data_IF_821085318985
#
_entry.id   IF_821085318985
#
_cell.length_a   1.000
_cell.length_b   1.000
_cell.length_c   1.000
_cell.angle_alpha   90.00
_cell.angle_beta   90.00
_cell.angle_gamma   90.00
#
_symmetry.space_group_name_H-M   'P 1'
#
loop_
_entity.id
_entity.type
_entity.pdbx_description
1 polymer ?
#
# COMPACT_ATOMS: atom_id res chain seq x y z
N UNK A 1 -42.44 17.03 -66.16
CA UNK A 1 -41.55 17.23 -65.24
C UNK A 1 -41.16 16.15 -64.27
N UNK A 2 -40.65 15.52 -63.62
CA UNK A 2 -39.01 15.44 -63.03
C UNK A 2 -39.92 15.22 -61.90
N UNK A 3 -39.55 14.60 -60.59
CA UNK A 3 -37.83 13.64 -60.38
C UNK A 3 -38.42 12.64 -59.68
N UNK A 4 -37.80 11.58 -59.78
CA UNK A 4 -37.53 10.21 -59.15
C UNK A 4 -36.46 10.67 -57.62
N UNK A 5 -36.24 9.37 -56.78
CA UNK A 5 -34.98 9.59 -56.28
C UNK A 5 -35.37 9.56 -54.33
N UNK A 6 -35.43 8.24 -54.08
CA UNK A 6 -34.07 7.11 -53.82
C UNK A 6 -34.15 6.70 -52.92
N UNK A 7 -33.59 5.46 -52.26
CA UNK A 7 -34.21 4.82 -50.58
C UNK A 7 -32.66 5.45 -49.94
N UNK A 8 -32.88 5.72 -48.69
CA UNK A 8 -31.46 5.92 -47.78
C UNK A 8 -31.01 4.36 -47.43
N UNK A 9 -29.65 4.34 -47.22
CA UNK A 9 -29.33 2.99 -47.53
C UNK A 9 -28.66 3.12 -45.70
N UNK A 10 -28.56 1.97 -45.33
CA UNK A 10 -27.84 0.83 -44.16
C UNK A 10 -26.42 1.89 -43.59
N UNK A 11 -26.22 2.28 -42.28
CA UNK A 11 -24.77 1.55 -41.73
C UNK A 11 -25.35 1.35 -40.38
N UNK A 12 -25.22 -0.60 -40.43
CA UNK A 12 -25.10 -1.20 -39.28
C UNK A 12 -23.70 -0.36 -38.76
N UNK A 13 -23.42 -0.14 -37.60
CA UNK A 13 -22.25 -0.09 -36.91
C UNK A 13 -22.51 -1.54 -36.27
N UNK A 14 -21.37 -2.54 -36.06
CA UNK A 14 -21.17 -3.61 -35.40
C UNK A 14 -20.65 -3.25 -33.59
N UNK A 15 -21.41 -3.77 -32.89
CA UNK A 15 -21.06 -4.46 -31.70
C UNK A 15 -19.68 -4.72 -31.22
N UNK A 16 -18.33 -4.35 -31.53
CA UNK A 16 -17.08 -5.26 -30.86
C UNK A 16 -17.05 -4.04 -29.41
N UNK A 17 -16.37 -4.81 -28.80
CA UNK A 17 -15.96 -4.88 -27.44
C UNK A 17 -14.46 -3.92 -27.74
N UNK A 18 -14.20 -3.17 -26.95
CA UNK A 18 -13.06 -2.65 -26.19
C UNK A 18 -13.29 -2.05 -24.90
N UNK A 19 -12.44 -3.63 -24.13
CA UNK A 19 -12.00 -3.27 -22.53
C UNK A 19 -10.94 -1.92 -22.73
N UNK A 20 -11.49 -0.80 -22.12
CA UNK A 20 -10.52 -0.08 -21.69
C UNK A 20 -9.59 -0.28 -20.93
N UNK A 21 -8.46 -0.59 -21.41
CA UNK A 21 -7.57 -0.77 -20.29
C UNK A 21 -6.96 0.60 -19.52
N UNK A 22 -7.23 0.98 -18.37
CA UNK A 22 -7.17 2.42 -17.85
C UNK A 22 -5.36 2.71 -17.42
N UNK A 23 -4.87 3.17 -18.30
CA UNK A 23 -3.60 3.49 -17.98
C UNK A 23 -4.02 5.04 -17.23
N UNK A 24 -2.99 5.84 -16.61
CA UNK A 24 -2.52 6.62 -15.34
C UNK A 24 -3.13 6.39 -14.65
N UNK A 25 -2.81 6.15 -13.54
CA UNK A 25 -2.58 6.64 -12.03
C UNK A 25 -1.52 5.81 -11.50
N UNK A 26 -0.16 6.09 -11.51
CA UNK A 26 0.75 5.71 -10.74
C UNK A 26 1.24 6.76 -10.41
N UNK A 27 1.37 6.35 -9.23
CA UNK A 27 1.95 7.56 -7.86
C UNK A 27 3.29 8.57 -8.08
N UNK A 28 3.81 8.75 -9.48
CA UNK A 28 5.14 9.44 -9.60
C UNK A 28 4.69 9.95 -11.01
N UNK A 29 3.85 9.74 -11.85
CA UNK A 29 3.62 10.20 -13.64
C UNK A 29 2.71 11.16 -13.53
N UNK A 30 4.00 12.41 -13.75
CA UNK A 30 3.32 13.54 -13.88
C UNK A 30 3.66 14.61 -12.88
N UNK A 31 4.49 15.45 -12.52
CA UNK A 31 5.00 16.65 -12.10
C UNK A 31 5.20 17.48 -13.39
N UNK A 32 4.51 18.82 -13.73
CA UNK A 32 4.92 19.51 -14.61
C UNK A 32 6.09 20.24 -15.12
N UNK A 33 6.43 20.53 -16.07
CA UNK A 33 7.90 20.99 -16.30
C UNK A 33 8.00 22.31 -16.31
N UNK A 34 8.42 22.76 -14.74
CA UNK A 34 8.81 24.17 -14.97
C UNK A 34 10.41 24.50 -15.38
N UNK A 35 10.61 24.94 -16.13
CA UNK A 35 11.56 25.74 -17.01
C UNK A 35 12.82 26.22 -16.26
N UNK A 36 13.77 25.80 -15.76
CA UNK A 36 14.83 26.31 -14.96
C UNK A 36 15.87 26.84 -16.10
N UNK A 37 15.72 28.25 -15.85
CA UNK A 37 16.72 29.61 -16.48
C UNK A 37 18.04 28.89 -15.34
N UNK A 38 18.56 28.91 -16.45
CA UNK A 38 20.60 28.07 -15.90
C UNK A 38 21.23 30.04 -16.03
N UNK A 39 22.03 30.17 -14.42
CA UNK A 39 23.22 30.86 -14.68
C UNK A 39 24.26 29.86 -14.26
N UNK A 40 25.35 30.09 -14.35
CA UNK A 40 26.64 29.11 -13.99
C UNK A 40 27.43 30.02 -13.55
N UNK A 41 28.28 29.86 -12.25
CA UNK A 41 28.90 30.21 -11.84
C UNK A 41 29.78 30.01 -10.99
N UNK A 42 31.32 29.85 -10.96
CA UNK A 42 32.16 28.86 -10.75
C UNK A 42 32.87 29.12 -9.79
N UNK A 43 33.86 28.51 -8.57
CA UNK A 43 34.73 28.98 -8.22
C UNK A 43 34.49 27.12 -6.66
N UNK A 44 36.11 26.46 -7.09
CA UNK A 44 36.66 25.87 -6.72
C UNK A 44 37.14 26.24 -5.21
N UNK A 45 37.48 25.53 -4.27
CA UNK A 45 39.17 25.32 -3.67
C UNK A 45 38.89 23.64 -3.07
N UNK A 46 40.06 22.92 -3.23
CA UNK A 46 41.40 22.25 -2.76
C UNK A 46 41.28 22.02 -1.11
N UNK A 47 41.37 20.95 -0.74
CA UNK A 47 41.97 20.34 0.26
C UNK A 47 42.04 19.27 0.74
N UNK A 48 42.93 17.64 1.24
CA UNK A 48 43.02 16.40 1.92
C UNK A 48 43.40 16.65 3.41
N UNK A 49 43.22 15.40 4.31
CA UNK A 49 43.33 14.45 3.80
C UNK A 49 42.54 13.38 4.23
N UNK A 50 42.97 11.91 4.11
CA UNK A 50 42.66 10.66 4.56
C UNK A 50 43.31 10.71 6.22
N UNK A 51 42.31 9.72 6.73
CA UNK A 51 42.95 8.68 7.69
C UNK A 51 42.57 7.10 7.17
N UNK A 52 43.86 6.65 7.22
CA UNK A 52 42.97 4.59 7.54
C UNK A 52 43.38 4.62 8.82
N UNK A 53 42.12 3.59 9.28
CA UNK A 53 42.55 2.80 10.36
C UNK A 53 42.75 1.53 10.17
N UNK A 54 43.49 0.24 10.50
CA UNK A 54 43.71 -1.09 10.18
C UNK A 54 42.57 -1.54 11.31
N UNK A 55 42.25 -2.84 10.78
CA UNK A 55 42.00 -3.95 11.72
C UNK A 55 42.45 -4.50 13.07
N UNK A 56 41.15 -5.18 13.60
CA UNK A 56 41.88 -6.62 14.00
C UNK A 56 39.87 -7.32 14.90
N UNK A 57 39.20 -8.02 13.94
CA UNK A 57 39.38 -9.66 15.09
C UNK A 57 39.23 -9.86 15.84
N UNK A 58 38.22 -11.15 15.96
CA UNK A 58 38.43 -11.96 16.74
C UNK A 58 36.96 -11.27 17.58
N UNK A 59 36.02 -11.61 17.99
CA UNK A 59 35.80 -13.62 18.76
C UNK A 59 34.29 -13.41 18.73
N UNK A 60 33.47 -14.75 17.90
CA UNK A 60 32.33 -15.29 19.29
C UNK A 60 32.61 -15.72 20.40
N UNK A 61 31.57 -15.76 21.22
CA UNK A 61 30.33 -16.97 21.56
C UNK A 61 29.14 -17.15 21.24
N UNK A 62 28.59 -17.91 20.61
CA UNK A 62 27.70 -19.35 21.08
C UNK A 62 27.17 -18.79 22.36
N UNK A 63 25.86 -19.55 21.74
CA UNK A 63 24.73 -19.72 22.58
C UNK A 63 24.36 -19.36 23.48
N UNK A 64 23.24 -19.02 24.05
CA UNK A 64 22.34 -19.31 24.77
C UNK A 64 20.99 -18.68 24.51
N UNK A 65 20.35 -19.48 23.60
CA UNK A 65 18.21 -20.35 23.59
C UNK A 65 17.93 -20.05 24.92
N UNK A 66 16.91 -19.42 25.41
CA UNK A 66 16.24 -19.71 26.71
C UNK A 66 14.88 -21.08 25.84
N UNK A 67 15.26 -21.75 26.16
CA UNK A 67 14.04 -23.11 26.23
C UNK A 67 12.69 -22.32 26.74
N UNK A 68 12.01 -21.79 26.17
CA UNK A 68 10.39 -22.16 26.21
C UNK A 68 9.94 -23.31 26.52
N UNK A 69 9.51 -23.81 27.83
CA UNK A 69 8.92 -24.62 28.21
C UNK A 69 7.59 -24.74 27.97
N UNK A 70 6.77 -25.30 26.89
CA UNK A 70 5.30 -25.46 26.85
C UNK A 70 4.71 -25.97 28.36
N UNK A 71 3.48 -25.64 28.61
CA UNK A 71 2.45 -25.85 29.87
C UNK A 71 1.96 -27.38 29.49
N UNK A 72 1.87 -28.31 30.01
CA UNK A 72 0.96 -29.52 29.79
C UNK A 72 -0.10 -29.11 29.89
N UNK A 73 -1.19 -29.87 28.86
CA UNK A 73 -2.77 -29.98 29.23
C UNK A 73 -4.03 -29.32 28.39
N UNK A 74 -3.22 -28.87 26.72
CA UNK A 74 -4.47 -28.58 25.62
C UNK A 74 -4.45 -29.94 24.74
N UNK A 75 -5.69 -30.15 24.61
CA UNK A 75 -5.94 -31.18 23.21
C UNK A 75 -5.78 -30.68 22.29
N UNK A 76 -5.13 -31.35 21.10
CA UNK A 76 -4.49 -30.83 19.64
C UNK A 76 -5.91 -30.89 18.62
N UNK A 77 -6.41 -29.05 18.47
CA UNK A 77 -7.03 -29.05 17.19
C UNK A 77 -6.55 -29.94 16.16
N UNK A 78 -7.31 -30.86 15.86
CA UNK A 78 -7.51 -31.42 14.61
C UNK A 78 -8.03 -30.49 13.41
N UNK A 79 -7.11 -30.27 13.21
CA UNK A 79 -7.51 -29.58 11.18
C UNK A 79 -7.42 -30.55 10.07
N UNK A 80 -8.32 -31.30 9.83
CA UNK A 80 -8.65 -32.66 9.01
C UNK A 80 -8.70 -31.73 7.56
N UNK A 81 -7.76 -32.05 6.88
CA UNK A 81 -7.36 -31.75 5.39
C UNK A 81 -7.28 -33.34 4.93
N UNK A 82 -8.09 -33.85 3.99
CA UNK A 82 -7.44 -35.04 2.92
C UNK A 82 -7.71 -36.60 3.97
N UNK A 83 -8.07 -37.57 3.36
CA UNK A 83 -7.55 -38.66 3.21
C UNK A 83 -8.22 -40.07 4.04
N UNK A 84 -9.57 -39.74 4.11
CA UNK A 84 -10.02 -40.74 5.47
C UNK A 84 -10.69 -41.84 4.42
N UNK A 85 -11.10 -43.32 4.04
CA UNK A 85 -11.86 -44.20 3.74
C UNK A 85 -13.66 -43.70 3.94
N UNK A 86 -14.41 -43.67 3.27
CA UNK A 86 -15.90 -43.91 3.33
C UNK A 86 -16.27 -44.69 3.95
N UNK A 87 -16.53 -44.39 5.03
CA UNK A 87 -17.38 -45.54 5.60
C UNK A 87 -18.31 -46.24 4.85
N UNK A 88 -18.17 -48.02 5.08
CA UNK A 88 -19.10 -49.32 4.32
C UNK A 88 -20.16 -48.17 4.72
N UNK A 89 -21.34 -48.70 3.45
CA UNK A 89 -22.47 -47.98 3.08
C UNK A 89 -22.85 -46.84 2.65
N UNK A 90 -21.91 -45.94 1.79
CA UNK A 90 -22.26 -44.25 1.26
C UNK A 90 -22.75 -44.65 0.41
N UNK A 91 -24.04 -44.62 -0.45
CA UNK A 91 -24.41 -44.87 -1.79
C UNK A 91 -23.90 -43.46 -2.30
N UNK A 92 -23.47 -42.89 -3.24
CA UNK A 92 -23.52 -41.52 -4.00
C UNK A 92 -24.30 -41.46 -4.83
N UNK A 93 -25.51 -42.24 -4.92
CA UNK A 93 -26.79 -41.69 -5.94
C UNK A 93 -27.76 -41.38 -4.98
N UNK A 94 -28.28 -41.75 -3.88
CA UNK A 94 -28.45 -40.67 -2.80
C UNK A 94 -28.37 -39.21 -2.92
N UNK A 95 -27.66 -38.89 -3.79
CA UNK A 95 -27.44 -37.37 -3.55
C UNK A 95 -27.92 -36.91 -4.73
N UNK A 96 -29.51 -37.25 -5.44
CA UNK A 96 -29.92 -36.80 -6.50
C UNK A 96 -31.59 -36.60 -6.00
N UNK A 97 -32.22 -35.55 -6.11
CA UNK A 97 -33.80 -35.39 -6.23
C UNK A 97 -34.26 -35.23 -4.36
N UNK A 98 -33.92 -33.80 -4.06
CA UNK A 98 -34.50 -32.87 -2.54
C UNK A 98 -34.34 -31.85 -3.30
N UNK A 99 -35.28 -31.45 -4.61
CA UNK A 99 -35.75 -29.90 -4.73
C UNK A 99 -37.01 -29.47 -3.87
N UNK A 100 -37.29 -29.75 -2.71
CA UNK A 100 -38.27 -28.77 -2.09
C UNK A 100 -37.43 -27.79 -1.18
N UNK A 101 -37.72 -26.69 -1.67
CA UNK A 101 -37.41 -25.32 -1.16
C UNK A 101 -38.89 -25.63 0.46
N UNK A 102 -37.78 -25.38 1.57
CA UNK A 102 -38.47 -25.25 2.58
C UNK A 102 -39.42 -24.16 2.99
N UNK A 103 -40.86 -24.14 2.97
CA UNK A 103 -42.00 -22.92 2.76
C UNK A 103 -41.31 -22.08 4.01
N UNK A 104 -40.81 -20.79 4.12
CA UNK A 104 -41.15 -19.91 5.13
C UNK A 104 -39.83 -19.16 5.63
N UNK A 105 -38.81 -19.62 5.13
CA UNK A 105 -37.40 -18.54 5.84
C UNK A 105 -38.11 -17.23 4.24
N UNK A 106 -38.17 -16.21 5.22
CA UNK A 106 -37.78 -14.69 4.61
C UNK A 106 -36.73 -14.84 4.24
N UNK A 107 -36.52 -14.56 3.03
CA UNK A 107 -35.09 -13.97 2.28
C UNK A 107 -34.87 -12.68 3.54
N UNK A 108 -34.22 -12.64 4.36
CA UNK A 108 -33.98 -11.38 5.22
C UNK A 108 -33.40 -10.85 4.28
N UNK A 109 -33.82 -9.01 4.24
CA UNK A 109 -33.86 -8.01 3.25
C UNK A 109 -32.44 -8.04 3.73
N UNK A 110 -30.97 -8.54 3.72
CA UNK A 110 -29.29 -7.68 3.91
C UNK A 110 -29.49 -6.46 3.25
N UNK A 111 -29.19 -5.54 3.83
CA UNK A 111 -28.97 -4.50 3.46
C UNK A 111 -28.23 -4.53 2.10
N UNK A 112 -28.97 -4.10 1.38
CA UNK A 112 -27.93 -4.10 -0.11
C UNK A 112 -26.69 -2.55 0.10
N UNK A 113 -27.25 -1.68 0.76
CA UNK A 113 -25.76 -0.98 0.97
C UNK A 113 -25.35 -0.61 2.39
N UNK A 114 -23.94 -1.69 2.16
CA UNK A 114 -22.46 -2.08 3.12
C UNK A 114 -22.13 -1.70 2.03
N UNK A 115 -21.58 -0.66 1.85
CA UNK A 115 -20.09 -0.04 2.16
C UNK A 115 -19.37 -0.43 3.18
N UNK A 116 -18.68 -1.66 3.09
CA UNK A 116 -18.11 -2.27 4.16
C UNK A 116 -17.37 -1.23 5.16
N UNK A 117 -17.18 -0.11 4.72
CA UNK A 117 -16.27 0.96 5.38
C UNK A 117 -17.48 1.73 5.64
N UNK A 118 -17.75 1.59 6.82
CA UNK A 118 -18.81 3.31 7.72
C UNK A 118 -17.87 4.74 7.19
N UNK A 119 -18.95 5.76 6.69
CA UNK A 119 -18.17 7.30 7.16
C UNK A 119 -17.92 7.40 8.52
N UNK A 120 -16.83 7.94 8.07
CA UNK A 120 -16.17 8.61 9.58
C UNK A 120 -17.72 9.42 10.57
N UNK A 121 -17.27 9.17 12.04
CA UNK A 121 -17.96 9.86 13.06
C UNK A 121 -17.75 11.17 13.12
N UNK A 122 -18.59 12.18 13.71
CA UNK A 122 -18.01 13.54 13.99
C UNK A 122 -17.00 14.05 14.78
N UNK A 123 -16.99 12.80 15.56
CA UNK A 123 -15.73 13.27 16.74
C UNK A 123 -15.09 12.15 16.51
N UNK A 124 -13.57 11.91 16.63
CA UNK A 124 -12.34 11.09 16.94
C UNK A 124 -11.59 11.34 17.55
N UNK A 125 -11.87 12.05 18.74
CA UNK A 125 -10.63 12.43 19.62
C UNK A 125 -10.44 11.26 20.72
N UNK A 126 -11.47 10.04 20.80
CA UNK A 126 -11.13 8.69 21.32
C UNK A 126 -10.37 7.81 20.40
N UNK A 127 -10.61 7.89 18.97
CA UNK A 127 -9.95 7.46 18.01
C UNK A 127 -8.73 6.27 18.43
N UNK A 128 -8.59 5.13 18.20
CA UNK A 128 -7.32 4.87 18.51
C UNK A 128 -5.85 5.13 17.87
N UNK A 129 -4.95 5.15 18.41
CA UNK A 129 -3.87 6.76 18.15
C UNK A 129 -2.64 5.60 18.40
N UNK A 130 -1.55 5.57 17.86
CA UNK A 130 0.06 5.39 17.59
C UNK A 130 0.85 6.76 17.37
N UNK A 131 1.59 7.08 18.62
CA UNK A 131 2.39 7.90 18.54
C UNK A 131 3.98 7.43 18.44
N UNK A 132 4.27 8.07 17.31
CA UNK A 132 5.80 7.89 16.78
C UNK A 132 7.00 9.13 16.97
N UNK A 133 7.70 8.07 17.71
CA UNK A 133 8.46 8.92 18.14
C UNK A 133 9.24 9.82 17.45
N UNK A 134 10.33 10.80 17.97
CA UNK A 134 11.07 11.73 16.78
C UNK A 134 12.50 10.37 16.89
N UNK A 135 12.66 10.40 15.58
CA UNK A 135 14.07 9.60 15.21
C UNK A 135 13.36 7.87 14.42
N UNK A 136 11.98 7.92 14.77
CA UNK A 136 11.42 6.92 14.13
C UNK A 136 11.56 6.56 12.37
N UNK A 137 12.06 5.33 12.21
CA UNK A 137 12.76 5.54 10.76
C UNK A 137 11.07 4.90 9.70
N UNK A 138 11.08 6.07 8.52
CA UNK A 138 10.10 5.55 7.54
C UNK A 138 10.56 5.38 6.26
N UNK A 139 10.23 4.65 5.24
CA UNK A 139 11.07 4.28 3.99
C UNK A 139 10.06 4.60 3.15
N UNK A 140 10.64 5.16 2.30
CA UNK A 140 9.54 5.04 0.61
C UNK A 140 10.74 5.06 -0.59
N UNK A 141 9.92 4.44 -1.53
CA UNK A 141 10.56 4.34 -2.96
C UNK A 141 9.83 5.04 -3.87
N UNK A 142 11.21 6.57 -4.40
CA UNK A 142 10.57 7.11 -5.25
C UNK A 142 11.63 7.22 -6.77
N UNK A 143 10.79 7.93 -7.65
CA UNK A 143 11.78 8.35 -8.47
C UNK A 143 13.02 8.93 -8.61
N UNK A 144 14.48 8.53 -8.30
CA UNK A 144 15.38 8.68 -8.97
C UNK A 144 15.74 10.54 -8.87
N UNK A 145 15.38 11.01 -10.06
CA UNK A 145 14.77 12.23 -10.17
C UNK A 145 14.38 13.14 -9.40
N UNK A 146 13.35 12.90 -8.45
CA UNK A 146 12.80 13.64 -7.77
C UNK A 146 13.29 13.57 -6.44
N UNK A 147 12.97 13.99 -5.12
CA UNK A 147 12.55 13.93 -4.19
C UNK A 147 11.83 13.01 -3.18
N UNK A 148 11.90 12.43 -1.59
CA UNK A 148 10.96 11.14 -1.55
C UNK A 148 10.06 12.17 -0.57
N UNK A 149 9.92 13.81 -0.12
CA UNK A 149 8.64 14.57 0.19
C UNK A 149 7.97 15.11 -1.00
N UNK A 150 6.77 14.38 -0.75
CA UNK A 150 6.26 14.92 -2.19
C UNK A 150 4.44 14.47 -1.24
N UNK A 151 3.75 15.51 -1.14
CA UNK A 151 2.44 15.59 -0.47
C UNK A 151 1.63 15.60 -1.49
N UNK A 152 0.98 14.42 -1.56
CA UNK A 152 -0.21 14.81 -3.44
C UNK A 152 -1.43 15.09 -2.57
N UNK A 153 -2.28 15.77 -3.61
CA UNK A 153 -3.90 16.25 -3.63
C UNK A 153 -4.63 15.62 -4.88
N UNK A 154 -3.80 14.64 -5.43
CA UNK A 154 -3.97 14.49 -6.94
C UNK A 154 -5.59 13.88 -6.87
N UNK A 155 -6.02 13.27 -5.68
CA UNK A 155 -7.39 12.14 -5.67
C UNK A 155 -6.82 10.47 -5.92
N UNK A 156 -5.74 9.99 -6.63
CA UNK A 156 -5.65 8.94 -6.90
C UNK A 156 -4.97 7.85 -5.89
N UNK A 157 -4.77 8.79 -4.68
CA UNK A 157 -4.51 8.05 -3.55
C UNK A 157 -5.50 7.68 -2.67
N UNK A 158 -4.86 6.28 -2.22
CA UNK A 158 -6.44 5.90 -1.01
C UNK A 158 -6.37 6.72 -0.29
N UNK A 159 -5.70 7.89 0.42
CA UNK A 159 -5.81 8.68 1.81
C UNK A 159 -5.02 10.13 1.18
N UNK A 160 -5.59 10.08 -0.04
CA UNK A 160 -4.83 11.61 -0.63
C UNK A 160 -6.29 12.51 0.29
N UNK A 161 -5.30 13.54 0.69
CA UNK A 161 -6.21 14.67 1.89
C UNK A 161 -6.51 15.92 0.67
N UNK A 162 -7.48 15.52 0.65
CA UNK A 162 -8.71 16.61 -0.41
C UNK A 162 -9.00 17.95 0.39
N UNK A 163 -8.91 17.79 1.65
CA UNK A 163 -9.21 18.89 2.67
C UNK A 163 -8.95 18.48 3.79
N UNK A 164 -8.43 19.44 4.50
CA UNK A 164 -8.58 20.92 4.24
C UNK A 164 -7.60 21.46 2.93
N UNK A 165 -7.75 22.76 2.73
CA UNK A 165 -6.86 23.01 1.39
C UNK A 165 -5.82 23.61 1.82
N UNK A 166 -4.41 23.22 0.81
CA UNK A 166 -2.90 23.57 1.19
C UNK A 166 -2.22 22.05 1.88
N UNK A 167 -2.92 21.33 2.35
CA UNK A 167 -2.50 20.02 2.47
C UNK A 167 -2.71 18.40 1.71
N UNK A 168 -1.31 18.05 1.57
CA UNK A 168 -1.93 16.76 0.78
C UNK A 168 -1.26 15.78 2.14
N UNK A 169 -1.18 14.30 1.26
CA UNK A 169 -0.89 13.07 1.58
C UNK A 169 0.86 12.66 1.53
N UNK A 170 1.45 12.31 2.21
CA UNK A 170 2.69 11.70 2.07
C UNK A 170 2.88 10.42 2.59
N UNK A 171 3.00 9.64 1.48
CA UNK A 171 2.91 8.04 1.93
C UNK A 171 4.63 7.17 1.96
N UNK A 172 4.31 6.29 3.33
CA UNK A 172 6.01 5.85 3.35
C UNK A 172 5.27 4.32 3.84
N UNK A 173 6.17 3.57 4.09
CA UNK A 173 6.33 1.50 4.44
C UNK A 173 7.50 1.84 5.83
N UNK A 174 6.81 0.95 7.25
CA UNK A 174 7.91 0.59 8.26
C UNK A 174 9.05 -0.13 7.65
N UNK A 175 8.49 -1.14 7.01
CA UNK A 175 9.66 -1.57 6.66
C UNK A 175 9.84 -1.16 4.54
N UNK A 176 11.32 -1.67 4.41
CA UNK A 176 11.51 -1.12 2.52
C UNK A 176 10.87 -2.43 1.81
N UNK A 177 10.99 -3.08 2.23
CA UNK A 177 9.59 -4.19 1.61
C UNK A 177 8.61 -3.60 1.35
N UNK A 178 7.48 -3.61 2.12
CA UNK A 178 6.33 -2.48 2.17
C UNK A 178 6.51 -1.86 1.26
N UNK A 179 7.38 -0.69 0.93
CA UNK A 179 7.45 0.08 -0.08
C UNK A 179 8.09 -0.46 -1.41
N UNK A 180 8.60 -1.71 -1.81
CA UNK A 180 8.39 -1.96 -2.71
C UNK A 180 7.12 -2.71 -3.40
N UNK A 181 6.65 -3.81 -2.40
CA UNK A 181 5.18 -4.41 -2.90
C UNK A 181 4.09 -2.85 -3.27
N UNK A 182 4.09 -1.74 -2.75
CA UNK A 182 3.57 -0.56 -2.96
C UNK A 182 3.74 0.02 -4.39
N UNK A 183 5.05 0.18 -4.57
CA UNK A 183 5.60 0.72 -5.93
C UNK A 183 5.26 -0.03 -6.82
N UNK A 184 5.65 -1.22 -6.76
CA UNK A 184 5.68 -2.46 -7.82
C UNK A 184 4.67 -3.29 -8.13
N UNK A 185 3.09 -2.73 -7.29
CA UNK A 185 2.22 -3.64 -7.40
C UNK A 185 1.76 -3.74 -8.70
N UNK A 186 1.63 -2.73 -9.88
CA UNK A 186 1.44 -3.19 -11.18
C UNK A 186 2.06 -4.00 -12.04
N UNK A 187 3.41 -4.43 -11.68
CA UNK A 187 4.01 -6.06 -11.83
C UNK A 187 3.32 -7.24 -11.43
N UNK A 188 3.45 -8.01 -12.10
CA UNK A 188 3.30 -9.32 -11.77
C UNK A 188 4.37 -10.09 -10.89
N UNK A 189 3.96 -11.47 -11.15
CA UNK A 189 5.99 -12.11 -10.35
C UNK A 189 7.16 -11.57 -11.20
N UNK A 190 7.32 -10.82 -11.90
CA UNK A 190 8.55 -10.17 -12.75
C UNK A 190 8.36 -8.73 -12.93
N UNK A 191 9.84 -8.33 -12.55
CA UNK A 191 9.91 -6.52 -12.22
C UNK A 191 10.92 -6.26 -13.44
N UNK A 192 10.91 -5.53 -14.78
CA UNK A 192 11.70 -5.22 -15.53
C UNK A 192 13.25 -4.13 -14.63
N UNK A 193 14.42 -4.71 -14.64
CA UNK A 193 15.25 -4.53 -13.87
C UNK A 193 15.66 -2.19 -14.06
N UNK A 194 14.91 -1.82 -15.37
CA UNK A 194 15.21 -0.36 -15.88
C UNK A 194 13.70 0.17 -15.00
N UNK A 195 12.74 -0.12 -14.42
CA UNK A 195 11.96 -0.17 -13.53
C UNK A 195 12.61 -0.09 -12.07
N UNK A 196 13.66 -0.52 -11.56
CA UNK A 196 14.44 -0.48 -10.37
C UNK A 196 15.04 0.49 -10.51
N UNK A 197 16.21 0.59 -11.13
CA UNK A 197 17.47 1.05 -12.15
C UNK A 197 16.86 3.00 -12.19
N UNK A 198 15.36 2.85 -12.18
CA UNK A 198 14.89 4.34 -11.95
C UNK A 198 14.59 4.98 -10.94
N UNK A 199 14.75 4.25 -9.73
CA UNK A 199 14.35 4.63 -8.10
C UNK A 199 14.75 4.44 -7.47
N UNK A 200 14.76 5.32 -5.99
CA UNK A 200 15.97 5.42 -4.85
C UNK A 200 14.57 4.92 -3.98
N UNK A 201 15.31 4.18 -3.30
CA UNK A 201 15.06 3.59 -1.61
C UNK A 201 15.28 5.08 -0.90
N UNK A 202 14.28 5.82 0.05
CA UNK A 202 15.01 6.76 0.80
C UNK A 202 14.40 6.40 2.49
N UNK A 203 15.55 6.75 3.46
CA UNK A 203 15.32 6.26 4.33
C UNK A 203 15.07 7.74 5.17
N UNK A 204 13.46 7.91 5.67
CA UNK A 204 13.43 9.06 6.49
C UNK A 204 13.36 8.97 7.80
N UNK A 205 13.55 9.69 9.19
CA UNK A 205 13.78 9.64 10.36
C UNK A 205 13.01 10.86 10.74
N UNK A 206 11.94 11.08 11.56
CA UNK A 206 10.86 12.09 11.83
C UNK A 206 11.71 13.00 13.14
N UNK A 207 11.71 14.40 12.06
CA UNK A 207 12.27 15.51 12.96
C UNK A 207 11.60 15.44 14.28
N UNK A 208 10.81 15.31 14.44
CA UNK A 208 9.25 15.66 15.68
C UNK A 208 8.79 14.40 15.91
N UNK A 209 7.95 13.85 16.80
CA UNK A 209 7.28 13.30 16.90
C UNK A 209 5.50 13.18 16.31
N UNK A 210 4.84 12.32 16.10
CA UNK A 210 3.87 12.61 15.21
C UNK A 210 2.78 11.52 16.11
N UNK A 211 1.54 12.14 15.46
CA UNK A 211 0.37 11.22 16.16
C UNK A 211 -0.12 10.88 15.00
N UNK A 212 -0.46 9.18 14.62
CA UNK A 212 -1.53 8.98 13.60
C UNK A 212 -2.19 8.38 14.51
N UNK A 213 -3.55 8.52 13.38
CA UNK A 213 -4.42 7.45 13.23
C UNK A 213 -4.12 5.99 13.37
N UNK A 214 -4.81 5.36 14.30
CA UNK A 214 -4.44 3.60 13.89
C UNK A 214 -5.35 3.18 13.81
N UNK A 215 -5.96 2.19 12.72
CA UNK A 215 -6.74 1.76 11.90
C UNK A 215 -5.89 0.15 11.83
N UNK A 216 -4.98 0.15 12.19
CA UNK A 216 -4.93 -1.34 12.52
C UNK A 216 -5.01 -1.96 13.74
N UNK A 217 -5.76 -1.32 14.59
CA UNK A 217 -6.08 -1.18 15.68
C UNK A 217 -7.06 -2.04 15.95
N UNK A 218 -7.29 -3.08 16.78
CA UNK A 218 -8.42 -4.20 16.92
C UNK A 218 -9.78 -3.86 17.27
N UNK A 219 -9.48 -2.53 18.28
CA UNK A 219 -10.85 -1.67 18.64
C UNK A 219 -11.33 -0.25 17.90
N UNK A 220 -10.44 -0.49 16.67
CA UNK A 220 -10.83 0.11 15.34
C UNK A 220 -12.41 0.07 14.72
N UNK A 221 -12.57 -1.39 14.92
CA UNK A 221 -13.58 -1.74 14.45
C UNK A 221 -15.53 -1.18 15.20
N UNK A 222 -15.05 -0.97 16.49
CA UNK A 222 -16.13 0.43 17.31
C UNK A 222 -16.22 1.43 16.23
N UNK A 223 -15.25 2.09 15.60
CA UNK A 223 -15.52 3.41 14.87
C UNK A 223 -16.12 2.89 13.37
N UNK A 224 -16.50 1.56 13.19
CA UNK A 224 -16.97 1.60 11.22
C UNK A 224 -15.45 0.93 10.32
N UNK A 225 -14.85 1.24 11.35
CA UNK A 225 -13.06 0.62 10.24
C UNK A 225 -13.10 -0.69 10.21
N UNK A 226 -13.22 -1.45 8.96
CA UNK A 226 -12.76 -2.64 8.69
C UNK A 226 -11.90 -2.79 7.79
N UNK A 227 -11.30 -4.51 7.35
CA UNK A 227 -10.21 -4.38 6.13
C UNK A 227 -10.27 -3.64 5.15
N UNK A 228 -11.65 -2.99 5.03
CA UNK A 228 -11.49 -2.03 3.59
C UNK A 228 -10.87 -0.84 3.85
N UNK A 229 -10.76 -0.43 4.97
CA UNK A 229 -9.86 0.56 5.08
C UNK A 229 -8.34 0.29 4.32
N UNK A 230 -8.07 -0.33 4.13
CA UNK A 230 -6.51 -0.96 4.12
C UNK A 230 -6.53 -1.38 2.34
N UNK A 231 -7.75 -1.97 1.94
CA UNK A 231 -7.97 -2.36 0.62
C UNK A 231 -8.50 -1.98 -0.35
N UNK A 232 -9.33 -1.30 -0.08
CA UNK A 232 -10.62 -0.74 -1.00
C UNK A 232 -10.33 -0.01 -1.99
N UNK A 233 -10.97 -0.21 -3.13
CA UNK A 233 -10.54 0.70 -4.61
C UNK A 233 -11.28 1.50 -4.74
N UNK A 234 -12.34 1.74 -3.85
CA UNK A 234 -12.87 2.93 -3.57
C UNK A 234 -12.56 4.07 -2.77
N UNK A 235 -11.68 4.83 -3.41
CA UNK A 235 -10.86 5.80 -2.79
C UNK A 235 -11.85 7.27 -2.22
N UNK A 236 -12.72 7.18 -2.28
CA UNK A 236 -13.79 8.69 -1.50
C UNK A 236 -14.08 8.13 -0.03
N UNK A 237 -14.55 7.08 0.26
CA UNK A 237 -14.64 6.33 1.44
C UNK A 237 -13.33 6.32 2.44
N UNK A 238 -12.39 6.26 1.70
CA UNK A 238 -10.75 6.29 2.25
C UNK A 238 -10.24 7.38 2.34
N UNK A 239 -10.69 8.62 1.39
CA UNK A 239 -10.07 9.93 1.67
C UNK A 239 -11.34 10.39 2.30
N UNK A 240 -12.45 10.49 2.46
CA UNK A 240 -13.23 10.68 3.40
C UNK A 240 -12.71 10.72 5.13
N UNK A 241 -12.25 9.27 5.27
CA UNK A 241 -11.64 9.26 6.62
C UNK A 241 -10.38 10.18 6.61
N UNK A 242 -9.64 10.25 5.85
CA UNK A 242 -8.48 10.87 5.19
C UNK A 242 -8.70 12.37 6.28
N UNK A 243 -9.89 13.11 5.47
CA UNK A 243 -10.37 14.19 6.04
C UNK A 243 -10.56 14.75 7.41
N UNK A 244 -11.11 13.74 8.01
CA UNK A 244 -11.62 13.55 9.39
C UNK A 244 -10.59 13.24 10.11
N UNK A 245 -9.82 12.47 10.46
CA UNK A 245 -8.06 12.81 10.68
C UNK A 245 -7.86 13.72 11.12
N UNK A 246 -7.43 14.24 9.83
CA UNK A 246 -6.73 15.63 9.57
C UNK A 246 -7.35 16.58 10.62
N UNK A 247 -9.03 16.38 10.00
CA UNK A 247 -10.13 17.75 11.31
C UNK A 247 -9.61 17.17 12.37
N UNK A 248 -9.71 16.17 12.92
CA UNK A 248 -9.21 15.69 14.53
C UNK A 248 -8.37 15.58 14.99
N UNK A 249 -7.21 16.34 14.30
CA UNK A 249 -5.83 16.64 14.80
C UNK A 249 -4.68 16.01 14.51
N UNK A 250 -5.07 14.53 13.77
CA UNK A 250 -3.73 13.52 13.65
C UNK A 250 -3.06 14.09 12.52
N UNK A 251 -1.50 13.48 12.20
CA UNK A 251 -0.53 13.61 11.62
C UNK A 251 -0.62 12.90 10.61
N UNK A 252 -1.39 11.89 10.67
CA UNK A 252 -1.78 10.64 9.60
C UNK A 252 -2.23 9.27 9.67
N UNK A 253 -2.00 8.29 9.21
CA UNK A 253 -2.87 7.36 9.07
C UNK A 253 -2.01 6.33 9.09
N UNK A 254 -1.62 5.02 10.10
CA UNK A 254 -1.18 3.90 9.74
C UNK A 254 -2.39 3.07 9.36
N UNK A 255 -1.62 2.18 8.59
CA UNK A 255 -2.70 1.02 8.02
C UNK A 255 -1.91 -0.21 7.48
N UNK A 256 -2.81 -1.58 7.01
CA UNK A 256 -1.74 -2.05 6.29
C UNK A 256 -1.47 -2.21 4.88
N UNK A 257 -0.80 -2.61 4.23
CA UNK A 257 -0.21 -1.94 2.80
C UNK A 257 -1.34 -3.65 2.44
N UNK A 258 -2.13 -2.96 1.20
CA UNK A 258 -3.04 -3.71 -0.19
C UNK A 258 -2.24 -4.91 -0.02
N UNK A 259 -1.07 -4.79 -1.11
CA UNK A 259 -0.25 -5.35 -2.03
C UNK A 259 0.88 -6.55 -1.06
N UNK A 260 0.34 -6.48 0.16
CA UNK A 260 0.89 -7.76 1.10
C UNK A 260 0.11 -8.58 1.88
N UNK A 261 -0.41 -9.69 1.06
CA UNK A 261 -1.42 -10.73 0.94
C UNK A 261 -1.34 -10.86 2.88
N UNK A 262 -0.87 -11.13 3.68
CA UNK A 262 -0.26 -11.63 5.09
C UNK A 262 -0.80 -10.34 5.45
N UNK A 263 -1.10 -9.49 4.99
CA UNK A 263 -1.28 -7.64 5.98
C UNK A 263 -0.39 -7.80 7.39
N UNK A 264 1.06 -7.98 7.25
CA UNK A 264 1.52 -7.79 8.36
C UNK A 264 2.62 -6.56 7.59
N UNK A 265 2.85 -5.65 7.17
CA UNK A 265 3.72 -4.69 6.79
C UNK A 265 2.68 -3.24 6.74
N UNK A 266 3.09 -2.44 7.52
CA UNK A 266 2.19 -1.35 7.24
C UNK A 266 2.72 -0.03 6.56
N UNK A 267 1.95 0.73 6.35
CA UNK A 267 2.13 2.14 5.51
C UNK A 267 1.70 2.95 6.38
N UNK A 268 2.70 4.22 6.20
CA UNK A 268 2.06 5.73 6.53
C UNK A 268 1.49 6.65 5.78
N UNK A 269 0.13 7.23 5.71
CA UNK A 269 -0.22 8.09 4.83
C UNK A 269 -0.61 9.82 5.94
N UNK A 270 0.97 10.01 6.04
CA UNK A 270 1.31 11.68 6.58
C UNK A 270 0.92 12.74 6.18
N UNK A 271 0.30 13.58 6.30
CA UNK A 271 -0.33 14.72 6.08
C UNK A 271 0.83 15.73 6.33
N UNK A 272 0.86 16.82 5.35
CA UNK A 272 1.46 17.92 5.67
C UNK A 272 1.34 18.75 4.35
N UNK A 273 2.05 19.71 4.14
CA UNK A 273 2.04 21.39 3.21
C UNK A 273 2.25 20.41 1.83
N UNK A 274 1.30 20.81 0.77
CA UNK A 274 1.83 20.71 -0.28
C UNK A 274 3.26 21.50 -1.07
N UNK A 275 3.43 22.52 -0.13
CA UNK A 275 4.47 23.10 -0.29
C UNK A 275 5.71 23.20 0.99
N UNK A 276 5.67 22.08 1.77
CA UNK A 276 6.54 22.10 2.39
C UNK A 276 7.96 21.50 2.30
N UNK A 277 8.90 22.63 2.54
CA UNK A 277 10.06 22.32 1.93
C UNK A 277 10.62 20.54 2.12
N UNK A 278 11.65 20.35 1.17
CA UNK A 278 12.05 18.93 1.38
C UNK A 278 13.18 18.43 2.87
N UNK A 279 13.10 19.20 3.56
CA UNK A 279 14.08 19.40 4.43
C UNK A 279 13.75 18.61 5.95
N UNK A 280 12.96 17.91 5.93
CA UNK A 280 13.15 16.79 6.70
C UNK A 280 13.81 16.08 6.59
N UNK A 281 14.88 15.45 7.66
CA UNK A 281 16.07 14.12 7.31
C UNK A 281 15.91 13.26 6.90
N UNK A 282 16.33 13.26 5.46
CA UNK A 282 16.57 12.21 4.62
C UNK A 282 17.88 11.40 5.28
N UNK A 283 17.76 10.72 5.72
CA UNK A 283 18.94 9.96 6.16
C UNK A 283 19.53 9.43 5.12
N UNK A 284 18.71 8.32 4.23
CA UNK A 284 20.00 8.29 3.05
C UNK A 284 18.97 8.37 2.20
N UNK A 285 18.70 8.80 0.95
CA UNK A 285 18.48 8.26 -0.64
C UNK A 285 18.88 7.66 -1.47
N UNK A 286 19.38 6.59 -2.16
CA UNK A 286 20.32 5.67 -2.74
C UNK A 286 19.34 4.51 -3.62
N UNK A 287 19.78 4.15 -4.51
CA UNK A 287 20.23 2.80 -5.67
C UNK A 287 19.17 1.86 -4.67
N UNK A 288 18.30 1.02 -5.30
CA UNK A 288 17.89 0.05 -4.43
C UNK A 288 18.47 -1.12 -4.39
N UNK A 289 18.93 -1.74 -3.23
CA UNK A 289 20.28 -2.77 -3.22
C UNK A 289 19.85 -3.99 -3.38
N UNK A 290 20.97 -4.93 -3.82
CA UNK A 290 20.67 -6.01 -4.35
C UNK A 290 20.31 -6.97 -2.64
N UNK A 291 20.06 -6.43 -1.42
CA UNK A 291 20.21 -7.67 -0.56
C UNK A 291 18.54 -7.25 -0.02
N UNK A 292 17.64 -5.69 -0.82
CA UNK A 292 16.18 -5.82 -0.20
C UNK A 292 15.74 -6.89 -1.92
N UNK A 293 16.19 -6.61 -2.84
CA UNK A 293 15.87 -7.47 -4.02
C UNK A 293 15.93 -9.05 -3.83
N UNK A 294 16.36 -9.54 -2.75
CA UNK A 294 16.90 -10.82 -2.35
C UNK A 294 15.61 -10.98 -1.02
N UNK A 295 16.02 -10.56 -0.23
CA UNK A 295 14.43 -10.19 0.66
C UNK A 295 12.99 -10.24 -0.13
N UNK A 296 12.34 -9.65 -1.02
CA UNK A 296 11.48 -9.56 -1.52
C UNK A 296 11.77 -10.66 -2.39
N UNK A 297 12.16 -11.36 -2.74
CA UNK A 297 12.20 -12.18 -3.84
C UNK A 297 11.98 -13.64 -2.93
N UNK A 298 12.78 -13.86 -1.86
CA UNK A 298 12.54 -14.83 -0.92
C UNK A 298 11.22 -14.70 -0.07
N UNK A 299 10.88 -13.77 0.03
CA UNK A 299 9.55 -13.71 0.71
C UNK A 299 8.45 -13.76 -0.06
N UNK A 300 8.29 -13.31 -1.34
CA UNK A 300 6.90 -12.36 -2.23
C UNK A 300 7.14 -13.09 -3.35
N UNK A 301 8.38 -13.72 -3.95
CA UNK A 301 8.41 -14.36 -4.88
C UNK A 301 8.69 -13.80 -5.95
N UNK A 302 8.86 -12.11 -5.65
CA UNK A 302 8.85 -10.90 -6.99
C UNK A 302 10.09 -11.26 -7.66
N UNK A 303 10.62 -11.59 -8.99
CA UNK A 303 12.46 -11.44 -9.30
C UNK A 303 11.98 -9.95 -9.93
N UNK A 304 13.49 -10.05 -10.17
CA UNK A 304 13.51 -8.64 -11.22
C UNK A 304 14.81 -9.22 -12.43
N UNK A 305 14.06 -9.11 -13.45
CA UNK A 305 15.17 -9.42 -14.61
C UNK A 305 15.43 -8.60 -15.52
N UNK A 306 16.34 -8.81 -16.43
CA UNK A 306 16.63 -7.54 -17.71
C UNK A 306 15.62 -7.86 -18.54
N UNK A 307 15.51 -6.34 -19.10
CA UNK A 307 14.15 -6.30 -20.33
C UNK A 307 14.59 -7.34 -21.12
N UNK A 308 13.82 -7.71 -21.76
CA UNK A 308 14.08 -8.64 -22.95
C UNK A 308 13.86 -7.91 -24.21
#
# INVERSE_FOLDING_TARGET
MSSRHGPSCRLRVGRRSAISRSEDACWCSRAPVVASSTRLSSSTPRGAPIRRSRRSSTSSPESLRPRIRSPPGSPPLRICWRGEPQPPGFDPSEIRSSSSKPPGVARTNWPTDLSPLSSPPPDLRLFPRRDLPSGFPLFRIHLASLGPWWFSRSGFGRFDLLTPPGLGTCYFAEQPEGCFLEVFRDFAATIPQLEIQRRHLAKIELGRPLSVADCTAENARAWGITAEIHSSPDYKSTQAWASAFAQAGFDGIRYFLRHDPAQRLVGFALFGSESAPSGLPVAFSQPIEKDLLRQVEDRFGLRVKPAL
#
